data_IF_071793360369
#
_entry.id   IF_071793360369
#
_cell.length_a   1.000
_cell.length_b   1.000
_cell.length_c   1.000
_cell.angle_alpha   90.00
_cell.angle_beta   90.00
_cell.angle_gamma   90.00
#
_symmetry.space_group_name_H-M   'P 1'
#
loop_
_entity.id
_entity.type
_entity.pdbx_description
1 polymer ?
#
# COMPACT_ATOMS: atom_id res chain seq x y z
N UNK A 1 3.98 36.27 10.38
CA UNK A 1 4.06 34.60 9.95
C UNK A 1 5.06 34.29 10.27
N UNK A 2 4.47 32.90 10.60
CA UNK A 2 5.26 31.89 11.97
C UNK A 2 6.33 31.73 10.85
N UNK A 3 7.68 31.57 11.59
CA UNK A 3 8.79 31.25 11.02
C UNK A 3 8.71 29.69 10.38
N UNK A 4 8.93 29.50 8.99
CA UNK A 4 9.11 28.09 8.60
C UNK A 4 10.53 27.58 9.27
N UNK A 5 10.48 26.22 10.12
CA UNK A 5 11.96 25.50 10.29
C UNK A 5 11.43 24.38 9.40
N UNK A 6 12.65 23.98 8.73
CA UNK A 6 12.87 23.59 7.68
C UNK A 6 13.95 21.83 8.43
N UNK A 7 13.56 20.91 8.56
CA UNK A 7 14.25 19.69 8.95
C UNK A 7 14.78 19.34 8.26
N UNK A 8 16.00 18.72 7.59
CA UNK A 8 17.05 17.92 6.96
C UNK A 8 16.83 16.36 7.46
N UNK A 9 16.59 15.87 6.14
CA UNK A 9 15.99 14.66 6.42
C UNK A 9 17.91 14.09 6.84
N UNK A 10 17.56 13.49 8.09
CA UNK A 10 19.08 12.42 8.65
C UNK A 10 19.60 11.58 7.71
N UNK A 11 20.99 11.63 7.70
CA UNK A 11 21.73 10.76 6.70
C UNK A 11 21.47 9.04 6.73
N UNK A 12 21.19 8.67 8.53
CA UNK A 12 20.58 7.42 8.67
C UNK A 12 19.40 7.11 8.22
N UNK A 13 18.51 8.11 8.02
CA UNK A 13 16.83 7.86 7.04
C UNK A 13 16.86 8.21 5.63
N UNK A 14 17.75 8.65 5.19
CA UNK A 14 18.44 9.35 4.02
C UNK A 14 18.98 7.55 3.24
N UNK A 15 19.71 6.73 3.89
CA UNK A 15 20.14 5.91 3.77
C UNK A 15 19.16 4.11 3.68
N UNK A 16 18.16 4.51 4.19
CA UNK A 16 17.16 3.48 4.04
C UNK A 16 16.06 3.66 3.58
N UNK A 17 15.29 4.81 2.74
CA UNK A 17 14.70 4.99 2.67
C UNK A 17 14.45 5.17 0.95
N UNK A 18 13.13 4.34 0.95
CA UNK A 18 12.57 3.43 0.05
C UNK A 18 12.67 4.45 -1.79
N UNK A 19 12.46 6.13 -0.86
CA UNK A 19 12.23 7.10 -1.81
C UNK A 19 13.24 7.89 -1.69
N UNK A 20 13.57 8.88 -2.41
CA UNK A 20 14.44 10.46 -2.45
C UNK A 20 13.56 11.31 -3.06
N UNK A 21 14.26 12.62 -2.48
CA UNK A 21 13.12 13.43 -3.11
C UNK A 21 13.38 13.74 -5.07
N UNK A 22 14.44 13.19 -5.27
CA UNK A 22 14.33 13.01 -7.03
C UNK A 22 12.94 12.07 -7.50
N UNK A 23 13.51 10.72 -6.64
CA UNK A 23 12.43 9.97 -7.09
C UNK A 23 10.95 10.27 -6.71
N UNK A 24 11.02 10.76 -5.57
CA UNK A 24 9.43 11.82 -5.38
C UNK A 24 8.77 12.44 -6.44
N UNK A 25 9.55 13.53 -6.77
CA UNK A 25 9.02 14.47 -7.85
C UNK A 25 8.85 13.24 -9.19
N UNK A 26 9.58 12.55 -9.60
CA UNK A 26 9.60 12.31 -10.75
C UNK A 26 8.07 11.14 -10.62
N UNK A 27 7.96 10.44 -9.41
CA UNK A 27 7.22 9.46 -9.65
C UNK A 27 5.46 10.14 -9.16
N UNK A 28 5.62 11.25 -8.09
CA UNK A 28 4.36 12.27 -8.53
C UNK A 28 4.27 12.52 -9.86
N UNK A 29 4.91 13.36 -10.66
CA UNK A 29 4.76 14.14 -11.62
C UNK A 29 4.24 13.36 -12.82
N UNK A 30 4.71 11.40 -12.77
CA UNK A 30 4.55 10.58 -13.90
C UNK A 30 2.93 10.29 -13.17
N UNK A 31 2.69 10.14 -12.16
CA UNK A 31 1.08 9.92 -10.98
C UNK A 31 0.36 10.39 -11.99
N UNK A 32 0.07 11.78 -11.85
CA UNK A 32 -0.98 12.92 -12.52
C UNK A 32 -0.70 12.69 -13.46
N UNK A 33 0.41 13.03 -14.37
CA UNK A 33 -0.28 13.13 -15.90
C UNK A 33 -0.07 11.74 -16.52
N UNK A 34 0.36 10.79 -16.03
CA UNK A 34 -0.02 9.83 -16.95
C UNK A 34 -0.36 8.56 -15.82
N UNK A 35 -1.89 8.58 -14.84
CA UNK A 35 -2.23 8.17 -14.24
C UNK A 35 -2.52 6.26 -14.66
N UNK A 36 -2.88 6.16 -15.95
CA UNK A 36 -3.10 4.79 -16.32
C UNK A 36 -2.13 3.64 -16.22
N UNK A 37 -1.01 4.42 -16.64
CA UNK A 37 0.62 3.53 -16.86
C UNK A 37 1.35 3.65 -15.74
N UNK A 38 1.22 4.52 -15.07
CA UNK A 38 1.65 4.65 -13.65
C UNK A 38 0.96 3.51 -12.63
N UNK A 39 -0.55 3.77 -12.57
CA UNK A 39 -1.03 3.12 -11.81
C UNK A 39 -1.18 1.64 -12.36
N UNK A 40 -1.21 1.17 -13.22
CA UNK A 40 -1.29 -0.30 -13.33
C UNK A 40 0.07 -0.92 -13.63
N UNK A 41 1.42 -0.25 -13.49
CA UNK A 41 2.86 -0.33 -12.77
C UNK A 41 2.68 -0.75 -11.05
N UNK A 42 1.75 0.16 -10.34
CA UNK A 42 1.71 -0.27 -8.71
C UNK A 42 0.58 -0.93 -8.65
N UNK A 43 -0.80 -0.91 -9.36
CA UNK A 43 -1.51 -2.01 -9.21
C UNK A 43 -1.24 -3.60 -9.29
N UNK A 44 -0.13 -3.74 -9.97
CA UNK A 44 0.06 -5.33 -9.60
C UNK A 44 1.07 -5.67 -8.63
N UNK A 45 1.13 -4.53 -7.64
CA UNK A 45 1.58 -5.07 -6.44
C UNK A 45 0.76 -5.74 -5.60
N UNK A 46 -0.47 -5.96 -5.50
CA UNK A 46 -1.27 -7.06 -4.98
C UNK A 46 -2.18 -7.94 -5.92
N UNK A 47 -1.90 -9.30 -5.61
CA UNK A 47 -2.94 -10.29 -6.64
C UNK A 47 -4.15 -10.17 -7.02
N UNK A 48 -4.17 -10.61 -8.45
CA UNK A 48 -5.53 -10.25 -8.91
C UNK A 48 -5.79 -11.91 -9.34
N UNK A 49 -6.96 -11.78 -8.93
CA UNK A 49 -7.96 -13.57 -9.66
C UNK A 49 -7.84 -13.38 -11.10
N UNK A 50 -8.67 -11.91 -11.17
CA UNK A 50 -8.72 -11.66 -13.12
C UNK A 50 -7.98 -10.11 -12.91
N UNK A 51 -7.02 -9.94 -13.61
CA UNK A 51 -6.36 -8.81 -13.95
C UNK A 51 -7.34 -8.09 -14.80
N UNK A 52 -7.04 -6.61 -14.17
CA UNK A 52 -7.55 -5.50 -14.44
C UNK A 52 -7.25 -5.24 -16.12
N UNK A 53 -8.10 -4.30 -16.81
CA UNK A 53 -6.96 -3.52 -18.14
C UNK A 53 -7.84 -2.00 -18.19
N UNK A 54 -8.82 -1.54 -17.37
CA UNK A 54 -8.48 -0.58 -16.95
C UNK A 54 -8.50 0.00 -16.20
N UNK A 55 -7.50 0.99 -15.81
CA UNK A 55 -7.08 1.51 -14.49
C UNK A 55 -7.70 2.37 -13.98
N UNK A 56 -7.80 3.83 -14.33
CA UNK A 56 -8.87 5.28 -14.03
C UNK A 56 -10.02 5.80 -14.71
N UNK A 57 -10.92 5.50 -13.95
CA UNK A 57 -12.20 5.96 -15.05
C UNK A 57 -12.91 6.68 -14.03
N UNK A 58 -12.56 8.41 -13.69
CA UNK A 58 -13.09 8.89 -12.75
C UNK A 58 -13.85 10.38 -13.33
N UNK A 59 -15.00 11.33 -13.21
CA UNK A 59 -15.06 12.21 -13.58
C UNK A 59 -15.48 12.85 -11.62
N UNK A 60 -15.28 13.86 -11.90
CA UNK A 60 -16.02 14.91 -10.56
C UNK A 60 -17.09 15.72 -10.99
N UNK A 61 -17.45 16.01 -12.45
CA UNK A 61 -18.21 16.79 -13.18
C UNK A 61 -19.82 16.29 -13.30
N UNK A 62 -20.56 17.18 -12.96
CA UNK A 62 -21.97 15.99 -13.46
C UNK A 62 -22.31 14.89 -12.68
N UNK A 63 -23.28 13.75 -13.04
CA UNK A 63 -22.88 12.76 -12.24
C UNK A 63 -21.70 12.46 -12.02
N UNK A 64 -20.97 12.62 -10.91
CA UNK A 64 -20.20 12.31 -10.47
C UNK A 64 -19.85 10.68 -10.34
N UNK A 65 -19.20 10.34 -10.95
CA UNK A 65 -18.66 8.53 -11.11
C UNK A 65 -17.03 8.31 -10.98
N UNK A 66 -16.68 7.37 -10.17
CA UNK A 66 -15.58 7.35 -9.54
C UNK A 66 -14.82 5.86 -9.33
N UNK A 67 -14.43 5.83 -10.49
CA UNK A 67 -14.24 3.89 -10.65
C UNK A 67 -12.65 3.49 -10.72
N UNK A 68 -12.06 2.71 -10.15
CA UNK A 68 -10.36 2.21 -10.30
C UNK A 68 -10.46 0.77 -10.60
N UNK A 69 -9.75 0.14 -11.52
CA UNK A 69 -9.30 -1.11 -12.00
C UNK A 69 -11.01 -2.20 -11.87
N UNK A 70 -11.72 -1.11 -12.17
CA UNK A 70 -13.23 -2.06 -12.30
C UNK A 70 -13.85 -3.09 -12.93
N UNK A 71 -12.48 -3.56 -14.01
CA UNK A 71 -12.93 -5.01 -14.29
C UNK A 71 -12.02 -5.93 -14.19
N UNK A 72 -11.10 -5.56 -12.79
CA UNK A 72 -10.57 -6.59 -11.78
C UNK A 72 -10.91 -6.74 -10.83
N UNK A 73 -10.40 -8.38 -11.18
CA UNK A 73 -11.18 -8.87 -9.11
C UNK A 73 -9.98 -9.82 -8.30
N UNK A 74 -10.06 -9.30 -6.89
CA UNK A 74 -9.42 -9.63 -6.10
C UNK A 74 -9.57 -10.24 -4.78
N UNK A 75 -8.99 -9.90 -3.53
CA UNK A 75 -9.83 -10.43 -2.65
C UNK A 75 -9.09 -9.97 -1.01
N UNK A 76 -9.63 -9.05 -0.32
CA UNK A 76 -8.46 -8.12 0.57
C UNK A 76 -7.16 -9.72 1.28
N UNK A 77 -8.73 -10.07 1.78
CA UNK A 77 -7.99 -11.36 2.76
C UNK A 77 -6.85 -12.21 1.90
N UNK A 78 -7.22 -12.41 1.09
CA UNK A 78 -6.18 -13.59 0.24
C UNK A 78 -4.51 -12.60 0.20
N UNK A 79 -4.78 -11.43 -0.16
CA UNK A 79 -3.58 -10.21 -0.75
C UNK A 79 -3.54 -9.95 1.05
N UNK A 80 -3.81 -9.93 2.16
CA UNK A 80 -3.60 -9.72 3.30
C UNK A 80 -2.54 -10.49 4.66
N UNK A 81 -3.25 -12.10 3.82
CA UNK A 81 -3.32 -13.07 4.84
C UNK A 81 -2.82 -14.51 3.77
N UNK A 82 -3.42 -14.75 3.31
CA UNK A 82 -3.57 -16.31 2.38
C UNK A 82 -1.89 -16.31 1.48
N UNK A 83 -1.84 -15.12 0.92
CA UNK A 83 -0.35 -15.61 -0.20
C UNK A 83 0.87 -15.08 0.65
N UNK A 84 0.69 -14.99 2.26
CA UNK A 84 1.81 -14.94 2.64
C UNK A 84 2.18 -16.70 3.49
N UNK A 85 1.16 -17.46 3.92
CA UNK A 85 1.09 -18.54 4.81
C UNK A 85 2.26 -19.21 3.80
N UNK A 86 2.80 -19.29 2.47
CA UNK A 86 3.62 -20.27 2.34
C UNK A 86 4.84 -19.79 2.24
N UNK A 87 5.07 -18.61 2.41
CA UNK A 87 6.71 -18.38 3.22
C UNK A 87 6.92 -17.73 4.28
N UNK A 88 5.58 -17.26 4.84
CA UNK A 88 6.21 -16.69 5.84
C UNK A 88 4.50 -16.52 7.00
N UNK A 89 4.16 -17.82 6.83
CA UNK A 89 3.21 -18.42 7.60
C UNK A 89 3.36 -18.33 9.02
N UNK A 90 4.89 -18.84 9.85
CA UNK A 90 4.96 -18.90 11.06
C UNK A 90 5.46 -17.35 11.54
N UNK A 91 5.78 -16.49 10.43
CA UNK A 91 6.08 -14.97 10.98
C UNK A 91 4.62 -14.26 11.65
N UNK A 92 5.14 -13.70 12.44
CA UNK A 92 3.96 -12.64 13.67
C UNK A 92 3.49 -11.54 12.46
N UNK A 93 1.99 -12.03 12.43
CA UNK A 93 1.44 -10.67 11.73
C UNK A 93 0.54 -9.53 12.59
N UNK A 94 0.20 -9.91 13.77
CA UNK A 94 -0.06 -9.22 14.79
C UNK A 94 0.60 -8.90 16.43
N UNK A 95 0.89 -8.04 16.48
CA UNK A 95 1.62 -7.95 17.88
C UNK A 95 0.25 -7.41 18.59
N UNK A 96 -0.52 -8.38 19.42
CA UNK A 96 -1.80 -8.09 20.22
C UNK A 96 -0.97 -7.57 21.97
N UNK A 97 -0.98 -6.62 21.85
CA UNK A 97 -1.16 -6.04 23.30
C UNK A 97 -2.13 -5.59 23.80
N UNK A 98 -2.90 -6.23 24.98
CA UNK A 98 -3.65 -5.88 26.00
C UNK A 98 -3.71 -4.48 27.12
N UNK A 99 -4.54 -4.53 27.45
CA UNK A 99 -4.68 -2.69 28.60
C UNK A 99 -3.49 -3.38 29.93
N UNK A 100 -3.10 -4.46 29.82
CA UNK A 100 -1.94 -4.68 30.89
C UNK A 100 -0.94 -4.85 30.08
N UNK A 101 0.06 -4.34 30.79
CA UNK A 101 1.59 -4.81 29.47
C UNK A 101 1.81 -6.09 29.72
N UNK A 102 1.21 -6.72 30.64
CA UNK A 102 1.69 -8.23 31.29
C UNK A 102 0.97 -9.59 29.96
N UNK A 103 0.33 -8.81 29.12
CA UNK A 103 -1.12 -9.36 28.41
C UNK A 103 -1.12 -9.40 26.84
N UNK A 104 0.59 -9.65 26.56
CA UNK A 104 0.74 -9.75 25.06
C UNK A 104 0.20 -11.23 24.16
N UNK A 105 0.24 -10.80 22.93
CA UNK A 105 -0.17 -12.09 21.78
C UNK A 105 0.74 -12.11 20.70
N UNK A 106 1.62 -12.90 20.25
CA UNK A 106 1.56 -12.66 18.71
C UNK A 106 1.23 -13.14 18.35
N UNK A 107 0.16 -13.41 16.96
CA UNK A 107 -0.44 -13.98 16.23
C UNK A 107 -0.36 -13.66 14.89
N UNK A 108 0.58 -15.30 14.56
CA UNK A 108 1.44 -15.73 13.61
C UNK A 108 0.60 -15.29 12.22
N UNK A 109 0.44 -15.49 10.80
CA UNK A 109 -0.30 -16.09 9.50
C UNK A 109 -0.84 -16.96 9.28
N UNK A 110 -0.02 -17.69 10.31
CA UNK A 110 -1.24 -18.99 10.35
C UNK A 110 -1.96 -19.14 10.94
N UNK A 111 -1.82 -18.78 12.24
CA UNK A 111 -2.99 -18.45 13.40
C UNK A 111 -3.88 -17.18 13.19
N UNK A 112 -3.88 -16.62 12.16
CA UNK A 112 -4.68 -15.51 11.57
C UNK A 112 -5.66 -16.02 10.96
N UNK A 113 -5.17 -17.00 10.10
CA UNK A 113 -5.97 -17.87 8.95
C UNK A 113 -7.01 -18.51 9.43
N UNK A 114 -6.65 -19.41 10.44
CA UNK A 114 -7.34 -20.36 11.16
C UNK A 114 -8.63 -20.12 12.05
#
# INVERSE_FOLDING_TARGET
>A
MSEVHVHRVQPAWKKNALIDNDTYLKWYADSVKSPDKFWAKHGKRIDWFKPFSKVKNTSFDGKVSIKWFEDGETNVSWNCIDRHLKKRGDQTAIIWEGDNPYDDRKVTYNELYA
#
